data_IF_951312645764
#
_entry.id   IF_951312645764
#
_cell.length_a   1.000
_cell.length_b   1.000
_cell.length_c   1.000
_cell.angle_alpha   90.00
_cell.angle_beta   90.00
_cell.angle_gamma   90.00
#
_symmetry.space_group_name_H-M   'P 1'
#
loop_
_entity.id
_entity.type
_entity.pdbx_description
1 polymer ?
#
# COMPACT_ATOMS: atom_id res chain seq x y z
N UNK A 1 -8.37 20.37 -51.98
CA UNK A 1 -9.78 19.87 -51.65
C UNK A 1 -9.91 19.29 -50.41
N UNK A 2 -10.86 19.50 -50.08
CA UNK A 2 -11.55 19.33 -48.67
C UNK A 2 -11.72 17.85 -48.43
N UNK A 3 -11.34 17.57 -46.72
CA UNK A 3 -12.45 16.46 -46.16
C UNK A 3 -12.19 16.78 -44.72
N UNK A 4 -13.10 17.65 -43.93
CA UNK A 4 -13.51 17.92 -42.95
C UNK A 4 -14.57 16.81 -42.38
N UNK A 5 -13.95 15.82 -41.48
CA UNK A 5 -14.71 14.98 -40.57
C UNK A 5 -15.16 15.17 -39.48
N UNK A 6 -15.96 15.67 -39.43
CA UNK A 6 -16.56 15.91 -37.82
C UNK A 6 -16.97 14.79 -37.54
N UNK A 7 -16.75 13.85 -36.22
CA UNK A 7 -17.97 13.12 -35.24
C UNK A 7 -17.46 13.62 -34.18
N UNK A 8 -18.82 14.32 -34.21
CA UNK A 8 -19.37 14.21 -33.00
C UNK A 8 -20.31 13.30 -32.28
N UNK A 9 -19.57 12.02 -31.15
CA UNK A 9 -19.95 11.16 -30.87
C UNK A 9 -20.59 11.76 -29.21
N UNK A 10 -22.00 12.52 -28.94
CA UNK A 10 -22.29 12.46 -27.06
C UNK A 10 -22.61 11.01 -27.12
N UNK A 11 -22.02 10.37 -26.17
CA UNK A 11 -22.57 9.49 -25.65
C UNK A 11 -22.89 9.70 -24.30
N UNK A 12 -24.03 10.62 -23.81
CA UNK A 12 -24.27 10.66 -22.15
C UNK A 12 -24.90 9.14 -21.51
N UNK A 13 -24.55 8.86 -20.98
CA UNK A 13 -24.51 7.76 -20.01
C UNK A 13 -25.03 8.37 -18.46
N UNK A 14 -26.23 8.44 -18.50
CA UNK A 14 -27.25 8.54 -17.45
C UNK A 14 -26.91 7.44 -16.04
N UNK A 15 -25.81 7.29 -15.42
CA UNK A 15 -25.97 6.31 -14.42
C UNK A 15 -27.10 6.65 -13.13
N UNK A 16 -28.61 6.36 -13.61
CA UNK A 16 -29.50 6.70 -12.66
C UNK A 16 -28.81 5.59 -11.18
N UNK A 17 -28.16 6.25 -10.26
CA UNK A 17 -27.89 5.82 -9.12
C UNK A 17 -29.07 5.57 -8.09
N UNK A 18 -29.85 4.46 -7.84
CA UNK A 18 -31.45 4.38 -7.37
C UNK A 18 -30.91 4.28 -5.92
N UNK A 19 -31.11 5.02 -5.19
CA UNK A 19 -31.54 5.74 -4.37
C UNK A 19 -32.03 4.33 -3.22
N UNK A 20 -31.80 3.70 -3.08
CA UNK A 20 -33.17 2.60 -2.47
C UNK A 20 -32.60 3.19 -0.29
N UNK A 21 -33.99 4.33 0.22
CA UNK A 21 -33.67 4.27 1.06
C UNK A 21 -34.89 3.07 1.76
N UNK A 22 -34.19 2.75 2.77
CA UNK A 22 -35.35 2.04 3.59
C UNK A 22 -34.22 1.70 4.91
N UNK A 23 -35.23 2.77 5.82
CA UNK A 23 -35.17 2.27 7.12
C UNK A 23 -35.98 1.11 8.12
N UNK A 24 -35.11 1.52 9.62
CA UNK A 24 -36.07 1.06 10.25
C UNK A 24 -35.61 -0.92 10.76
N UNK A 25 -35.35 -0.42 11.91
CA UNK A 25 -35.53 -1.30 13.07
C UNK A 25 -34.25 -2.16 13.95
N UNK A 26 -34.40 -1.53 15.24
CA UNK A 26 -33.56 -2.41 16.34
C UNK A 26 -33.49 -3.72 16.74
N UNK A 27 -32.07 -4.45 16.94
CA UNK A 27 -32.25 -5.17 17.06
C UNK A 27 -31.21 -5.63 18.12
N UNK A 28 -31.84 -5.20 19.49
CA UNK A 28 -30.77 -5.77 20.46
C UNK A 28 -30.62 -7.38 19.93
N UNK A 29 -29.34 -7.74 19.74
CA UNK A 29 -28.72 -9.42 19.87
C UNK A 29 -27.33 -8.54 20.47
N UNK A 30 -27.75 -8.67 22.44
CA UNK A 30 -26.51 -8.97 22.52
C UNK A 30 -25.48 -10.10 22.42
N UNK A 31 -24.92 -10.50 21.07
CA UNK A 31 -23.65 -11.51 21.51
C UNK A 31 -22.30 -10.47 21.95
N UNK A 32 -22.12 -10.66 23.59
CA UNK A 32 -21.29 -10.11 24.22
C UNK A 32 -20.02 -11.35 23.76
N UNK A 33 -19.66 -11.05 22.68
CA UNK A 33 -18.59 -11.71 22.64
C UNK A 33 -17.30 -11.21 23.10
N UNK A 34 -16.43 -11.61 23.85
CA UNK A 34 -15.40 -11.02 24.36
C UNK A 34 -14.71 -9.61 22.80
N UNK A 35 -14.94 -9.06 22.40
CA UNK A 35 -14.04 -8.48 21.17
C UNK A 35 -12.63 -8.57 21.54
N UNK A 36 -12.32 -9.58 21.04
CA UNK A 36 -10.40 -9.22 21.04
C UNK A 36 -9.73 -8.25 20.26
N UNK A 37 -9.76 -7.36 20.63
CA UNK A 37 -9.77 -5.90 20.17
C UNK A 37 -8.25 -6.40 20.09
N UNK A 38 -7.86 -6.64 19.01
CA UNK A 38 -6.48 -6.66 18.85
C UNK A 38 -6.18 -5.33 19.18
N UNK A 39 -5.58 -4.56 20.48
CA UNK A 39 -4.82 -3.51 20.10
C UNK A 39 -3.75 -3.41 20.16
N UNK A 40 -2.80 -4.02 19.30
CA UNK A 40 -1.31 -4.25 18.88
C UNK A 40 -1.23 -4.11 17.06
N UNK A 41 -0.01 -3.67 17.33
CA UNK A 41 0.62 -3.21 16.19
C UNK A 41 0.63 -4.71 14.89
N UNK A 42 0.80 -4.36 13.79
CA UNK A 42 0.99 -5.62 12.68
C UNK A 42 1.84 -6.21 13.27
N UNK A 43 3.08 -5.61 13.95
CA UNK A 43 4.37 -6.78 14.90
C UNK A 43 3.83 -7.56 15.38
N UNK A 44 2.88 -6.61 16.40
CA UNK A 44 2.24 -7.77 17.61
C UNK A 44 1.52 -8.80 17.19
N UNK A 45 0.61 -8.42 16.16
CA UNK A 45 0.06 -9.21 15.67
C UNK A 45 0.35 -10.99 14.66
N UNK A 46 1.98 -10.34 14.08
CA UNK A 46 2.73 -11.06 13.66
C UNK A 46 3.44 -12.21 14.77
N UNK A 47 4.08 -11.33 15.33
CA UNK A 47 4.89 -11.86 16.74
C UNK A 47 3.85 -13.00 17.13
N UNK A 48 2.70 -12.56 17.76
CA UNK A 48 1.37 -13.75 18.76
C UNK A 48 0.96 -14.84 17.44
N UNK A 49 0.99 -14.86 15.94
CA UNK A 49 0.52 -15.80 14.97
C UNK A 49 1.81 -16.83 15.31
N UNK A 50 3.09 -16.40 14.84
CA UNK A 50 4.43 -16.74 14.71
C UNK A 50 5.09 -16.87 15.69
N UNK A 51 4.63 -17.16 17.29
CA UNK A 51 5.53 -17.00 18.44
C UNK A 51 6.77 -16.73 18.51
N UNK A 52 6.87 -15.31 17.81
CA UNK A 52 8.54 -15.25 17.85
C UNK A 52 8.81 -14.89 19.63
N UNK A 53 10.09 -14.85 19.19
CA UNK A 53 10.66 -14.90 20.54
C UNK A 53 11.36 -13.11 20.88
N UNK A 54 11.60 -12.52 22.05
CA UNK A 54 12.09 -11.60 22.08
C UNK A 54 12.86 -10.76 21.25
N UNK A 55 14.06 -11.90 20.80
CA UNK A 55 14.88 -11.29 19.93
C UNK A 55 14.45 -11.19 18.69
N UNK A 56 13.88 -12.54 18.00
CA UNK A 56 13.34 -12.49 16.23
C UNK A 56 12.37 -11.15 16.54
N UNK A 57 11.44 -11.13 17.31
CA UNK A 57 10.35 -9.84 17.41
C UNK A 57 11.41 -8.60 17.51
N UNK A 58 12.17 -8.13 18.20
CA UNK A 58 13.42 -7.04 17.94
C UNK A 58 13.97 -6.93 16.65
N UNK A 59 14.48 -7.67 15.98
CA UNK A 59 15.63 -8.13 15.01
C UNK A 59 14.65 -7.77 13.60
N UNK A 60 13.03 -8.23 13.59
CA UNK A 60 12.12 -7.97 12.64
C UNK A 60 11.73 -6.30 12.59
N UNK A 61 11.68 -5.99 13.69
CA UNK A 61 11.51 -4.62 13.90
C UNK A 61 12.50 -3.71 13.32
N UNK A 62 13.86 -3.97 13.74
CA UNK A 62 14.90 -2.97 13.58
C UNK A 62 14.89 -3.28 11.71
N UNK A 63 14.82 -4.16 11.21
CA UNK A 63 14.39 -4.29 10.18
C UNK A 63 13.88 -3.34 8.67
N UNK A 64 12.36 -4.16 9.99
CA UNK A 64 11.20 -2.52 9.40
C UNK A 64 11.65 -1.42 9.60
N UNK A 65 12.23 -0.71 10.58
CA UNK A 65 12.53 0.47 11.17
C UNK A 65 14.21 1.03 10.12
N UNK A 66 14.66 0.11 9.74
CA UNK A 66 15.74 0.40 9.14
C UNK A 66 15.22 1.00 7.27
N UNK A 67 14.18 -0.11 7.35
CA UNK A 67 13.61 0.34 6.06
C UNK A 67 12.53 1.10 5.99
N UNK A 68 12.30 1.64 6.86
CA UNK A 68 10.97 2.65 7.31
C UNK A 68 12.18 4.55 6.76
N UNK A 69 13.55 4.21 7.35
CA UNK A 69 14.59 5.07 7.24
C UNK A 69 14.92 5.35 5.38
N UNK A 70 15.22 4.28 4.66
CA UNK A 70 15.62 4.40 3.59
C UNK A 70 14.61 4.84 2.42
N UNK A 71 12.96 4.23 3.27
CA UNK A 71 12.18 4.72 2.37
C UNK A 71 10.96 5.57 2.10
N UNK A 72 11.46 6.37 3.69
CA UNK A 72 10.97 7.77 3.69
C UNK A 72 11.14 8.99 2.40
N UNK A 73 12.42 9.25 2.10
CA UNK A 73 12.76 9.68 0.89
C UNK A 73 12.52 9.85 -0.55
N UNK A 74 12.26 8.34 -0.75
CA UNK A 74 11.95 7.51 -1.66
C UNK A 74 10.20 8.10 -2.13
N UNK A 75 9.35 7.87 -1.46
CA UNK A 75 7.96 7.92 -1.04
C UNK A 75 7.65 9.83 -1.40
N UNK A 76 8.76 10.29 -0.22
CA UNK A 76 8.64 11.73 -0.46
C UNK A 76 8.37 12.36 -2.09
N UNK A 77 9.55 11.42 -2.97
CA UNK A 77 9.93 11.67 -4.51
C UNK A 77 8.58 11.11 -4.92
N UNK A 78 7.83 9.60 -4.83
CA UNK A 78 7.24 9.05 -5.50
C UNK A 78 5.72 10.37 -5.15
N UNK A 79 5.30 10.72 -4.08
CA UNK A 79 4.32 11.65 -4.32
C UNK A 79 4.48 13.09 -4.95
N UNK A 80 5.67 13.51 -5.16
CA UNK A 80 6.30 14.95 -6.04
C UNK A 80 6.15 14.52 -7.54
N UNK A 81 6.30 13.32 -8.03
CA UNK A 81 6.46 12.54 -9.48
C UNK A 81 5.07 12.12 -9.77
N UNK A 82 4.07 11.79 -8.59
CA UNK A 82 2.76 11.95 -9.17
C UNK A 82 2.07 12.85 -9.51
N UNK A 83 2.65 14.40 -8.82
CA UNK A 83 2.03 15.51 -9.09
C UNK A 83 2.70 15.90 -10.42
N UNK A 84 3.82 15.78 -10.56
CA UNK A 84 5.04 16.26 -11.88
C UNK A 84 3.75 15.63 -13.23
N UNK A 85 3.39 14.36 -12.70
CA UNK A 85 2.79 13.77 -13.84
C UNK A 85 1.64 14.46 -14.23
N UNK A 86 0.85 14.49 -13.26
CA UNK A 86 -0.82 15.18 -13.52
C UNK A 86 -0.83 16.83 -13.99
N UNK A 87 0.14 17.26 -13.33
CA UNK A 87 1.08 18.61 -14.15
C UNK A 87 0.61 18.86 -15.70
N UNK A 88 2.34 17.66 -15.69
CA UNK A 88 2.24 17.57 -17.14
C UNK A 88 1.37 17.22 -18.34
N UNK A 89 0.35 16.58 -17.93
CA UNK A 89 -1.07 16.11 -18.28
C UNK A 89 -1.63 17.17 -18.82
N UNK A 90 -2.09 17.77 -17.48
CA UNK A 90 -2.99 19.46 -17.69
C UNK A 90 -2.40 20.33 -18.16
N UNK A 91 -1.10 20.25 -18.30
CA UNK A 91 -0.47 21.33 -18.83
C UNK A 91 -0.45 20.71 -20.48
N UNK A 92 -0.73 20.10 -20.92
CA UNK A 92 -1.35 19.45 -22.54
C UNK A 92 0.69 19.55 -23.10
N UNK A 93 1.48 18.99 -22.38
CA UNK A 93 2.84 18.49 -22.05
C UNK A 93 2.92 17.56 -23.47
N UNK A 94 4.21 17.36 -24.48
CA UNK A 94 4.15 16.89 -25.48
C UNK A 94 4.08 15.05 -24.65
N UNK A 95 4.02 14.32 -25.62
CA UNK A 95 3.75 12.70 -25.30
C UNK A 95 5.19 12.25 -24.40
N UNK A 96 6.48 12.91 -25.42
CA UNK A 96 7.71 13.04 -24.82
C UNK A 96 7.46 13.25 -23.09
N UNK A 97 7.59 14.07 -23.36
CA UNK A 97 8.15 15.32 -21.89
C UNK A 97 7.07 14.02 -20.48
N UNK A 98 6.19 13.86 -20.86
CA UNK A 98 4.84 13.15 -20.07
C UNK A 98 5.57 11.36 -19.79
N UNK A 99 6.31 11.12 -21.07
CA UNK A 99 7.20 9.46 -20.92
C UNK A 99 8.20 9.97 -20.18
N UNK A 100 8.79 11.26 -19.73
CA UNK A 100 10.20 10.90 -19.14
C UNK A 100 9.90 11.27 -17.86
N UNK A 101 8.69 11.62 -17.16
CA UNK A 101 8.21 12.11 -16.15
C UNK A 101 7.95 10.49 -15.47
N UNK A 102 6.87 9.97 -16.37
CA UNK A 102 6.60 8.50 -15.88
C UNK A 102 7.89 7.30 -15.75
N UNK A 103 8.91 7.52 -16.35
CA UNK A 103 9.38 6.79 -16.43
C UNK A 103 10.87 6.77 -15.07
N UNK A 104 10.91 8.22 -14.58
CA UNK A 104 11.55 8.90 -13.16
C UNK A 104 10.41 8.40 -12.42
N UNK A 105 9.43 7.98 -12.52
CA UNK A 105 8.45 8.02 -11.43
C UNK A 105 8.62 6.37 -11.56
N UNK A 106 8.57 5.77 -12.25
CA UNK A 106 8.51 3.82 -12.41
C UNK A 106 10.13 3.59 -11.87
N UNK A 107 11.14 3.86 -12.15
CA UNK A 107 12.28 4.31 -11.36
C UNK A 107 12.64 4.27 -9.71
N UNK A 108 11.40 5.15 -9.41
CA UNK A 108 11.28 5.24 -7.44
C UNK A 108 10.51 4.42 -7.45
N UNK A 109 9.57 4.16 -8.05
CA UNK A 109 8.22 2.56 -7.57
C UNK A 109 9.48 1.26 -7.82
N UNK A 110 10.34 1.43 -8.21
CA UNK A 110 11.25 0.00 -8.27
C UNK A 110 12.24 0.09 -7.31
N UNK A 111 12.83 1.35 -6.72
CA UNK A 111 13.92 1.42 -5.61
C UNK A 111 12.57 0.76 -4.18
N UNK A 112 11.53 1.53 -4.26
CA UNK A 112 10.51 1.33 -3.24
C UNK A 112 10.27 -0.16 -2.73
N UNK A 113 10.16 -0.73 -4.22
CA UNK A 113 9.93 -2.46 -4.22
C UNK A 113 11.60 -3.05 -3.69
N UNK A 114 12.27 -2.84 -4.13
CA UNK A 114 13.86 -3.26 -3.88
C UNK A 114 13.89 -3.08 -2.36
N UNK A 115 13.72 -2.00 -1.24
CA UNK A 115 13.41 -1.78 -0.38
C UNK A 115 12.41 -2.67 0.41
N UNK A 116 11.60 -2.72 0.35
CA UNK A 116 10.35 -3.28 0.94
C UNK A 116 10.62 -5.26 0.80
N UNK A 117 11.67 -5.82 -0.55
CA UNK A 117 11.54 -6.74 -0.79
C UNK A 117 13.50 -7.18 0.48
N UNK A 118 13.98 -6.60 0.52
CA UNK A 118 15.12 -6.25 1.32
C UNK A 118 14.87 -6.48 2.93
N UNK A 119 13.76 -5.54 3.36
CA UNK A 119 13.05 -5.61 4.52
C UNK A 119 12.83 -6.64 5.01
N UNK A 120 11.67 -7.26 3.96
CA UNK A 120 11.44 -8.68 3.54
C UNK A 120 12.28 -9.89 3.85
N UNK A 121 13.32 -10.06 3.02
CA UNK A 121 14.60 -11.17 2.96
C UNK A 121 15.03 -11.18 4.60
N UNK A 122 15.27 -9.88 5.41
CA UNK A 122 15.77 -10.06 6.47
C UNK A 122 14.93 -10.14 7.25
N UNK A 123 13.56 -9.87 7.54
CA UNK A 123 12.65 -10.36 8.52
C UNK A 123 12.53 -12.17 8.32
N UNK A 124 12.66 -12.33 7.10
CA UNK A 124 11.76 -14.23 7.13
C UNK A 124 13.83 -14.58 7.58
N UNK A 125 15.13 -14.05 7.56
CA UNK A 125 16.68 -14.32 7.52
C UNK A 125 16.02 -14.93 8.90
N UNK A 126 15.87 -14.32 10.21
CA UNK A 126 15.18 -14.44 11.62
C UNK A 126 14.71 -15.91 12.15
N UNK A 127 13.56 -16.39 11.24
CA UNK A 127 12.61 -17.14 11.52
C UNK A 127 13.32 -18.20 11.59
N UNK A 128 12.72 -19.64 12.13
CA UNK A 128 12.91 -21.00 12.48
C UNK A 128 12.12 -21.47 11.40
N UNK A 129 12.61 -22.12 10.88
CA UNK A 129 12.12 -23.22 9.55
C UNK A 129 10.99 -23.44 9.54
N UNK A 130 10.16 -23.70 10.14
CA UNK A 130 8.85 -24.38 10.78
C UNK A 130 7.95 -22.47 10.65
N UNK A 131 8.50 -21.55 11.60
CA UNK A 131 7.84 -20.58 10.96
C UNK A 131 8.03 -19.67 10.15
N UNK A 132 8.80 -19.93 9.12
CA UNK A 132 9.21 -19.71 7.60
C UNK A 132 7.92 -20.28 6.69
N UNK A 133 7.54 -21.54 6.95
CA UNK A 133 6.76 -22.27 6.62
C UNK A 133 5.31 -21.68 6.87
N UNK A 134 5.12 -21.43 7.87
CA UNK A 134 3.87 -20.84 8.40
C UNK A 134 3.60 -19.57 8.02
N UNK A 135 4.75 -18.51 7.92
CA UNK A 135 4.75 -17.00 8.49
C UNK A 135 5.08 -16.36 6.97
N UNK A 136 5.43 -17.16 6.02
CA UNK A 136 6.32 -16.44 4.68
C UNK A 136 5.08 -15.49 4.16
N UNK A 137 4.23 -15.93 3.78
CA UNK A 137 3.35 -15.22 2.96
C UNK A 137 2.18 -14.24 4.10
N UNK A 138 2.62 -14.12 5.75
CA UNK A 138 2.05 -13.24 6.00
C UNK A 138 2.58 -11.88 6.08
N UNK A 139 4.16 -12.34 6.54
CA UNK A 139 5.34 -11.62 6.06
C UNK A 139 5.39 -10.77 5.03
N UNK A 140 5.17 -11.58 3.98
CA UNK A 140 4.92 -10.86 2.86
C UNK A 140 4.19 -9.90 2.54
N UNK A 141 3.24 -9.87 3.05
CA UNK A 141 1.37 -9.44 3.25
C UNK A 141 2.10 -7.98 3.98
N UNK A 142 2.55 -8.46 5.04
CA UNK A 142 2.73 -7.30 6.00
C UNK A 142 3.75 -5.86 5.62
N UNK A 143 5.01 -6.22 4.61
CA UNK A 143 6.05 -5.58 4.03
C UNK A 143 5.52 -4.83 3.06
N UNK A 144 4.96 -5.32 2.30
CA UNK A 144 4.11 -5.02 0.92
C UNK A 144 3.75 -3.70 1.07
N UNK A 145 4.08 -2.93 0.65
CA UNK A 145 2.80 -1.43 0.82
C UNK A 145 3.35 -0.64 2.40
N UNK A 146 4.17 -1.42 3.14
CA UNK A 146 4.95 -1.06 4.66
C UNK A 146 5.19 0.60 4.60
N UNK A 147 5.79 0.57 3.51
CA UNK A 147 6.28 1.73 3.79
C UNK A 147 5.84 3.11 2.67
N UNK A 148 4.52 2.71 3.00
CA UNK A 148 3.69 3.76 1.92
C UNK A 148 2.60 5.31 2.75
N UNK A 149 3.31 4.70 4.08
CA UNK A 149 2.60 5.92 5.38
C UNK A 149 3.96 6.31 5.87
N UNK A 150 3.52 7.24 6.75
CA UNK A 150 4.52 7.87 7.63
C UNK A 150 5.46 7.37 8.93
N UNK A 151 4.55 6.14 9.07
CA UNK A 151 4.70 5.13 9.96
C UNK A 151 4.44 3.41 9.72
N UNK A 152 5.39 2.76 9.58
CA UNK A 152 4.85 1.41 8.83
C UNK A 152 4.18 0.67 10.25
N UNK A 153 4.60 0.81 11.49
CA UNK A 153 4.01 0.24 13.14
C UNK A 153 2.93 0.80 13.33
N UNK A 154 2.43 2.30 13.16
CA UNK A 154 0.73 2.42 13.12
C UNK A 154 -0.43 2.00 12.37
N UNK A 155 0.23 1.50 11.64
CA UNK A 155 -0.55 1.12 10.26
C UNK A 155 -1.52 -0.24 10.97
N UNK A 156 -2.69 -0.20 11.25
CA UNK A 156 -3.78 -1.11 12.15
C UNK A 156 -4.33 -2.09 10.87
#
# INVERSE_FOLDING_TARGET
>A
MLTRILLAGLLAATLAFAQRGGGGGGGRGGSNMPGMGFTGTRLDRMSDALKFSKDQKRDVKAAMDDAQKEATPIHDQMLKGHLAIAEAVAAGKSQEEVDKTVNSQAELETQMASIELHAFAKAVSVLEPDQKQRGIQMIFAMVRGAFNGKNWNLDQ
#
